data_IF_460482299472
#
_entry.id   IF_460482299472
#
_cell.length_a   1.000
_cell.length_b   1.000
_cell.length_c   1.000
_cell.angle_alpha   90.00
_cell.angle_beta   90.00
_cell.angle_gamma   90.00
#
_symmetry.space_group_name_H-M   'P 1'
#
loop_
_entity.id
_entity.type
_entity.pdbx_description
1 polymer ?
#
# COMPACT_ATOMS: atom_id res chain seq x y z
N UNK A 1 -45.69 -25.67 8.38
CA UNK A 1 -45.86 -24.69 7.80
C UNK A 1 -44.84 -23.97 7.14
N UNK A 2 -44.63 -24.34 5.98
CA UNK A 2 -43.46 -23.74 4.59
C UNK A 2 -43.98 -22.56 4.70
N UNK A 3 -42.62 -21.84 4.13
CA UNK A 3 -42.41 -20.49 3.72
C UNK A 3 -41.30 -20.67 2.98
N UNK A 4 -40.83 -20.95 1.87
CA UNK A 4 -39.46 -20.74 0.87
C UNK A 4 -39.11 -19.34 0.73
N UNK A 5 -37.50 -19.51 0.48
CA UNK A 5 -36.76 -18.25 0.09
C UNK A 5 -36.62 -18.56 -1.18
N UNK A 6 -37.16 -17.25 -2.19
CA UNK A 6 -36.71 -17.43 -3.55
C UNK A 6 -35.32 -16.82 -3.92
N UNK A 7 -34.66 -18.11 -4.54
CA UNK A 7 -33.37 -17.45 -5.49
C UNK A 7 -33.10 -16.60 -6.43
N UNK A 8 -32.57 -15.45 -5.98
CA UNK A 8 -32.49 -14.10 -7.21
C UNK A 8 -31.39 -14.61 -8.31
N UNK A 9 -31.32 -15.27 -9.47
CA UNK A 9 -30.71 -15.15 -10.28
C UNK A 9 -29.70 -14.18 -11.30
N UNK A 10 -28.69 -14.30 -10.70
CA UNK A 10 -27.30 -13.59 -11.40
C UNK A 10 -27.88 -13.74 -12.85
N UNK A 11 -27.94 -12.70 -13.73
CA UNK A 11 -28.15 -11.98 -15.08
C UNK A 11 -26.71 -11.95 -15.85
N UNK A 12 -26.53 -13.30 -16.69
CA UNK A 12 -25.10 -12.72 -18.25
C UNK A 12 -25.31 -11.85 -18.88
N UNK A 13 -24.71 -10.86 -19.26
CA UNK A 13 -24.29 -10.18 -20.33
C UNK A 13 -23.78 -10.90 -21.26
N UNK A 14 -24.93 -11.23 -22.29
CA UNK A 14 -24.54 -11.57 -23.70
C UNK A 14 -23.93 -10.38 -24.93
N UNK A 15 -23.41 -10.42 -25.62
CA UNK A 15 -22.79 -9.10 -26.51
C UNK A 15 -23.75 -10.02 -27.64
N UNK A 16 -24.13 -8.21 -28.54
CA UNK A 16 -24.84 -8.30 -29.25
C UNK A 16 -24.16 -8.20 -30.29
N UNK A 17 -24.06 -8.90 -31.61
CA UNK A 17 -23.32 -8.60 -33.17
C UNK A 17 -24.56 -7.94 -33.28
N UNK A 18 -24.10 -6.44 -33.91
CA UNK A 18 -25.14 -5.50 -35.43
C UNK A 18 -24.54 -6.05 -36.85
N UNK A 19 -25.59 -6.77 -37.17
CA UNK A 19 -25.77 -7.01 -38.85
C UNK A 19 -26.03 -5.47 -39.54
N UNK A 20 -25.60 -5.44 -40.45
CA UNK A 20 -25.64 -4.47 -41.63
C UNK A 20 -26.44 -4.77 -42.35
N UNK A 21 -27.36 -3.69 -42.68
CA UNK A 21 -28.16 -3.63 -44.09
C UNK A 21 -28.29 -2.30 -44.53
N UNK A 22 -28.25 -1.83 -45.93
CA UNK A 22 -27.95 -1.04 -46.57
C UNK A 22 -28.86 -0.54 -47.17
N UNK A 23 -29.35 0.95 -47.23
CA UNK A 23 -30.45 1.26 -48.39
C UNK A 23 -30.10 2.34 -48.53
N UNK A 24 -29.37 3.23 -50.05
CA UNK A 24 -29.40 4.45 -50.08
C UNK A 24 -30.98 5.26 -50.86
N UNK A 25 -30.91 5.85 -50.37
CA UNK A 25 -32.27 7.61 -51.23
C UNK A 25 -31.39 8.98 -51.34
N UNK A 26 -30.99 9.76 -52.27
CA UNK A 26 -31.61 11.00 -51.75
C UNK A 26 -31.37 12.09 -51.45
N UNK A 27 -30.53 13.03 -51.78
CA UNK A 27 -29.88 14.23 -52.02
C UNK A 27 -30.60 15.14 -51.15
N UNK A 28 -30.26 16.09 -50.41
CA UNK A 28 -30.50 17.40 -49.65
C UNK A 28 -29.25 18.23 -48.74
N UNK A 29 -28.57 18.96 -49.62
CA UNK A 29 -27.24 19.73 -49.30
C UNK A 29 -28.22 21.14 -48.19
N UNK A 30 -27.82 20.67 -46.90
CA UNK A 30 -27.90 21.86 -46.22
C UNK A 30 -26.84 21.97 -45.16
N UNK A 31 -26.47 22.82 -45.23
CA UNK A 31 -24.95 23.37 -44.41
C UNK A 31 -25.38 23.13 -42.62
N UNK A 32 -25.17 21.73 -42.04
CA UNK A 32 -25.09 21.75 -40.61
C UNK A 32 -23.92 22.52 -40.03
N UNK A 33 -24.08 23.66 -39.74
CA UNK A 33 -23.15 24.01 -38.81
C UNK A 33 -22.13 23.20 -37.96
N UNK A 34 -20.93 22.90 -37.89
CA UNK A 34 -19.91 21.82 -37.04
C UNK A 34 -19.85 22.95 -36.18
N UNK A 35 -20.40 23.33 -35.22
CA UNK A 35 -20.59 23.91 -33.71
C UNK A 35 -20.69 22.60 -32.91
N UNK A 36 -19.86 21.58 -33.09
CA UNK A 36 -20.05 20.97 -31.60
C UNK A 36 -18.69 20.01 -31.67
N UNK A 37 -17.31 20.41 -31.97
CA UNK A 37 -16.37 19.49 -31.69
C UNK A 37 -15.18 20.62 -31.03
N UNK A 38 -15.08 21.67 -30.30
CA UNK A 38 -15.08 22.60 -29.78
C UNK A 38 -14.89 22.26 -28.54
N UNK A 39 -15.54 21.25 -27.77
CA UNK A 39 -15.47 21.18 -26.42
C UNK A 39 -14.68 20.21 -25.75
N UNK A 40 -13.91 19.43 -26.30
CA UNK A 40 -12.50 18.64 -25.94
C UNK A 40 -11.65 19.71 -25.47
N UNK A 41 -11.93 20.65 -25.28
CA UNK A 41 -10.78 21.89 -25.00
C UNK A 41 -9.39 21.15 -24.18
N UNK A 42 -8.40 21.10 -24.47
CA UNK A 42 -7.17 20.27 -23.63
C UNK A 42 -7.08 20.42 -21.94
N UNK A 43 -7.81 19.82 -21.58
CA UNK A 43 -7.85 20.28 -19.72
C UNK A 43 -6.39 19.81 -19.59
N UNK A 44 -5.49 20.50 -19.58
CA UNK A 44 -4.06 20.36 -19.23
C UNK A 44 -4.17 19.05 -17.94
N UNK A 45 -2.73 18.72 -17.93
CA UNK A 45 -2.42 17.88 -16.13
C UNK A 45 -2.64 18.66 -15.33
N UNK A 46 -3.72 18.38 -14.36
CA UNK A 46 -4.22 18.68 -13.13
C UNK A 46 -3.87 17.76 -11.97
N UNK A 47 -3.37 18.27 -10.85
CA UNK A 47 -3.53 17.43 -9.03
C UNK A 47 -4.70 18.29 -8.37
N UNK A 48 -5.14 17.05 -7.19
CA UNK A 48 -5.78 17.43 -6.43
C UNK A 48 -5.64 16.63 -5.35
N UNK A 49 -4.67 17.43 -4.17
CA UNK A 49 -4.34 17.01 -2.93
C UNK A 49 -5.22 16.34 -2.24
N UNK A 50 -5.41 15.82 -1.81
CA UNK A 50 -6.24 15.26 -0.32
C UNK A 50 -5.85 14.73 0.78
N UNK A 51 -6.53 15.02 1.99
CA UNK A 51 -6.26 13.74 3.01
C UNK A 51 -7.70 13.85 4.09
N UNK A 52 -7.65 12.64 5.13
CA UNK A 52 -8.82 12.88 6.49
C UNK A 52 -8.04 11.94 7.06
N UNK A 53 -8.94 12.60 8.23
CA UNK A 53 -8.32 11.05 9.48
C UNK A 53 -9.22 10.03 9.70
N UNK A 54 -8.12 9.15 10.34
CA UNK A 54 -8.30 7.42 9.86
C UNK A 54 -7.98 7.03 11.23
N UNK A 55 -8.54 7.82 12.41
CA UNK A 55 -7.53 7.92 13.50
C UNK A 55 -8.46 6.52 14.28
N UNK A 56 -8.49 5.65 14.96
CA UNK A 56 -9.04 4.54 15.31
C UNK A 56 -9.69 5.46 17.08
N UNK A 57 -11.32 5.08 16.99
CA UNK A 57 -11.47 5.64 18.50
C UNK A 57 -11.19 4.37 19.90
N UNK A 58 -11.13 4.99 20.80
CA UNK A 58 -10.91 4.59 22.22
C UNK A 58 -11.37 2.75 21.72
N UNK A 59 -10.31 1.89 22.69
CA UNK A 59 -11.36 0.63 22.41
C UNK A 59 -11.29 -0.30 21.01
N UNK A 60 -10.61 0.16 19.70
CA UNK A 60 -10.77 -0.11 18.82
C UNK A 60 -9.38 -1.38 19.17
N UNK A 61 -9.75 -2.51 18.05
CA UNK A 61 -8.54 -3.09 18.03
C UNK A 61 -6.97 -2.62 16.85
N UNK A 62 -5.80 -2.85 17.79
CA UNK A 62 -4.60 -2.19 17.42
C UNK A 62 -3.76 -3.25 16.59
N UNK A 63 -3.68 -3.28 15.34
CA UNK A 63 -2.07 -4.51 14.75
C UNK A 63 -3.35 -5.63 14.23
N UNK A 64 -4.65 -5.30 14.19
CA UNK A 64 -5.51 -6.78 13.97
C UNK A 64 -6.03 -7.61 15.26
N UNK A 65 -5.30 -7.16 16.34
CA UNK A 65 -5.88 -7.64 17.95
C UNK A 65 -5.25 -7.98 18.37
N UNK A 66 -3.48 -7.89 17.96
CA UNK A 66 -2.16 -8.99 18.73
C UNK A 66 -1.98 -7.99 19.88
N UNK A 67 -2.21 -6.66 20.03
CA UNK A 67 -1.63 -5.58 20.54
C UNK A 67 -2.64 -4.81 21.58
N UNK A 68 -2.24 -4.40 22.90
CA UNK A 68 -3.38 -3.49 23.33
C UNK A 68 -4.12 -2.71 22.56
N UNK A 69 -5.62 -2.57 22.97
CA UNK A 69 -6.78 -1.92 21.89
C UNK A 69 -6.56 -0.28 22.67
N UNK A 70 -6.49 0.54 21.90
CA UNK A 70 -6.85 2.21 21.56
C UNK A 70 -7.06 2.64 23.22
N UNK A 71 -5.96 2.71 23.94
CA UNK A 71 -6.37 3.92 25.11
C UNK A 71 -6.17 5.34 25.09
N UNK A 72 -5.22 5.42 23.73
CA UNK A 72 -4.91 7.25 23.79
C UNK A 72 -4.40 7.40 22.82
N UNK A 73 -4.55 8.64 22.11
CA UNK A 73 -3.56 8.88 21.19
C UNK A 73 -2.53 9.91 21.18
N UNK A 74 -1.65 9.45 21.04
CA UNK A 74 0.05 10.15 20.68
C UNK A 74 0.13 10.94 20.07
N UNK A 75 -0.54 10.73 18.60
CA UNK A 75 -0.71 11.38 17.52
C UNK A 75 -1.74 10.72 16.24
N UNK A 76 -2.47 10.97 15.77
CA UNK A 76 -3.81 11.37 14.68
C UNK A 76 -3.16 10.44 12.90
N UNK A 77 -4.07 9.44 13.03
CA UNK A 77 -3.62 9.04 11.61
C UNK A 77 -4.44 9.83 10.42
N UNK A 78 -3.74 9.77 9.19
CA UNK A 78 -4.32 10.29 8.10
C UNK A 78 -4.42 8.95 7.36
N UNK A 79 -4.81 9.66 6.19
CA UNK A 79 -5.18 8.57 4.83
C UNK A 79 -4.56 10.23 3.68
N UNK A 80 -3.83 10.00 3.13
CA UNK A 80 -3.18 11.32 2.60
C UNK A 80 -2.89 11.01 0.89
N UNK A 81 -3.32 11.72 -0.12
CA UNK A 81 -3.64 11.19 -1.12
C UNK A 81 -2.98 12.22 -2.51
N UNK A 82 -3.46 12.08 -3.62
CA UNK A 82 -3.58 12.90 -4.85
C UNK A 82 -4.92 12.12 -5.49
N UNK A 83 -4.92 12.90 -6.60
CA UNK A 83 -5.75 12.42 -7.59
C UNK A 83 -5.37 13.04 -8.77
N UNK A 84 -4.43 12.63 -10.23
CA UNK A 84 -4.21 13.32 -11.06
C UNK A 84 -5.10 13.12 -12.52
N UNK A 85 -5.52 14.45 -13.13
CA UNK A 85 -6.78 14.75 -14.06
C UNK A 85 -5.92 14.71 -15.64
N UNK A 86 -6.29 14.73 -16.12
CA UNK A 86 -6.04 14.86 -18.32
C UNK A 86 -5.01 13.78 -18.60
N UNK A 87 -4.50 13.02 -18.00
CA UNK A 87 -3.83 11.49 -18.38
C UNK A 87 -4.94 10.74 -18.86
N UNK A 88 -5.88 10.89 -19.45
CA UNK A 88 -7.53 9.43 -19.31
C UNK A 88 -7.98 9.97 -18.38
N UNK A 89 -8.67 8.69 -17.69
CA UNK A 89 -9.34 8.58 -16.19
C UNK A 89 -8.67 8.44 -14.95
N UNK A 90 -9.09 9.36 -14.37
CA UNK A 90 -8.34 9.97 -13.26
C UNK A 90 -7.08 8.79 -12.70
N UNK A 91 -6.13 9.37 -11.98
CA UNK A 91 -5.28 8.31 -11.08
C UNK A 91 -5.50 8.85 -9.72
N UNK A 92 -5.48 7.58 -8.96
CA UNK A 92 -5.43 7.78 -7.68
C UNK A 92 -4.39 7.45 -6.85
N UNK A 93 -3.52 8.20 -5.87
CA UNK A 93 -2.44 7.76 -5.32
C UNK A 93 -3.04 7.89 -3.82
N UNK A 94 -2.70 6.92 -3.18
CA UNK A 94 -3.35 7.22 -1.30
C UNK A 94 -2.31 6.00 -0.56
N UNK A 95 -1.65 7.12 0.65
CA UNK A 95 -0.85 6.21 1.66
C UNK A 95 -2.02 6.28 2.62
N UNK A 96 -1.76 5.48 3.79
CA UNK A 96 -2.74 5.21 4.48
C UNK A 96 -2.30 5.02 5.84
N UNK A 97 -2.05 5.47 7.27
CA UNK A 97 -1.19 5.58 8.21
C UNK A 97 -2.06 4.07 8.75
N UNK A 98 -1.92 3.16 8.49
CA UNK A 98 -2.46 2.00 9.29
C UNK A 98 -1.23 0.99 8.84
N UNK A 99 -1.21 -0.15 9.69
CA UNK A 99 -0.63 -1.57 9.67
C UNK A 99 -1.01 -2.18 8.42
N UNK A 100 -2.05 -2.18 7.75
CA UNK A 100 -2.51 -3.10 6.61
C UNK A 100 -3.70 -3.38 6.50
N UNK A 101 -4.37 -3.15 4.70
CA UNK A 101 -5.24 -3.36 4.30
C UNK A 101 -5.52 -4.87 3.47
N UNK A 102 -6.15 -5.59 3.84
CA UNK A 102 -6.39 -7.19 3.20
C UNK A 102 -7.54 -7.67 2.47
N UNK A 103 -7.15 -8.59 1.77
CA UNK A 103 -7.95 -8.55 0.11
C UNK A 103 -9.39 -7.94 0.43
N UNK A 104 -10.40 -8.30 0.64
CA UNK A 104 -11.84 -7.36 0.65
C UNK A 104 -11.90 -5.81 1.27
N UNK A 105 -10.91 -5.61 2.11
CA UNK A 105 -10.47 -4.37 3.00
C UNK A 105 -9.84 -3.70 2.14
N UNK A 106 -8.75 -4.07 1.19
CA UNK A 106 -7.90 -3.11 0.02
C UNK A 106 -9.00 -2.72 -1.14
N UNK A 107 -9.47 -4.09 -1.67
CA UNK A 107 -10.58 -3.69 -2.04
C UNK A 107 -11.90 -2.71 -2.27
N UNK A 108 -12.13 -2.50 -1.00
CA UNK A 108 -13.58 -1.45 -1.09
C UNK A 108 -12.61 -0.20 -0.31
N UNK A 109 -11.68 0.11 -0.13
CA UNK A 109 -10.81 1.34 -0.49
C UNK A 109 -10.56 1.76 -1.61
N UNK A 110 -9.86 1.41 -2.11
CA UNK A 110 -9.51 1.55 -3.73
C UNK A 110 -11.19 1.81 -4.76
N UNK A 111 -11.79 0.95 -4.40
CA UNK A 111 -13.43 1.10 -5.11
C UNK A 111 -14.05 2.49 -4.43
N UNK A 112 -13.96 3.23 -2.88
CA UNK A 112 -14.33 3.79 -2.70
C UNK A 112 -13.68 5.40 -3.17
N UNK A 113 -12.40 5.10 -3.14
CA UNK A 113 -11.54 6.28 -4.02
C UNK A 113 -12.04 6.59 -5.43
N UNK A 114 -12.07 5.60 -6.27
CA UNK A 114 -12.50 4.99 -7.15
C UNK A 114 -13.70 6.21 -7.70
N UNK A 115 -14.53 5.56 -7.03
CA UNK A 115 -16.11 5.87 -7.35
C UNK A 115 -15.98 7.64 -7.32
N UNK A 116 -15.17 8.15 -5.91
CA UNK A 116 -15.15 9.33 -5.54
C UNK A 116 -14.35 9.97 -6.31
N UNK A 117 -14.10 9.23 -6.96
CA UNK A 117 -12.64 10.20 -8.01
C UNK A 117 -13.18 10.09 -9.64
N UNK A 118 -14.65 9.29 -10.01
CA UNK A 118 -14.97 9.24 -11.30
C UNK A 118 -13.97 8.21 -12.31
N UNK A 119 -13.77 7.01 -11.19
CA UNK A 119 -12.63 6.07 -12.16
C UNK A 119 -13.39 5.36 -11.78
N UNK A 120 -12.04 3.76 -12.14
CA UNK A 120 -12.56 2.58 -12.22
C UNK A 120 -11.20 2.12 -10.72
N UNK A 121 -11.35 1.02 -10.06
CA UNK A 121 -10.63 0.87 -8.80
C UNK A 121 -8.77 0.02 -9.85
N UNK A 122 -8.70 -0.50 -10.71
CA UNK A 122 -7.56 -0.57 -11.38
C UNK A 122 -6.81 0.84 -11.47
N UNK A 123 -7.22 1.85 -11.58
CA UNK A 123 -6.78 3.63 -11.29
C UNK A 123 -6.17 3.62 -10.06
N UNK A 124 -6.45 2.99 -9.22
CA UNK A 124 -6.41 3.43 -7.77
C UNK A 124 -4.91 2.78 -7.21
N UNK A 125 -4.11 3.23 -6.53
CA UNK A 125 -3.41 2.79 -5.86
C UNK A 125 -3.20 3.15 -4.59
N UNK A 126 -3.43 2.15 -3.48
CA UNK A 126 -3.74 1.89 -1.93
C UNK A 126 -2.04 1.59 -1.44
N UNK A 127 -1.91 2.27 -0.44
CA UNK A 127 -0.52 1.56 0.72
C UNK A 127 -0.51 1.84 1.72
N UNK A 128 -0.29 0.99 2.46
CA UNK A 128 -0.39 1.27 3.94
C UNK A 128 1.18 1.63 4.51
N UNK A 129 1.19 2.76 5.07
CA UNK A 129 2.62 2.83 5.88
C UNK A 129 2.89 1.66 7.08
N UNK A 130 2.34 1.04 8.01
CA UNK A 130 2.58 -0.31 7.70
C UNK A 130 3.23 -0.16 9.71
N UNK A 131 3.02 0.95 10.11
CA UNK A 131 2.83 0.93 11.74
C UNK A 131 2.11 0.47 12.42
N UNK A 132 2.65 -0.12 13.83
CA UNK A 132 1.77 -1.29 14.55
C UNK A 132 0.67 -0.64 15.28
N UNK A 133 1.00 0.73 15.83
CA UNK A 133 0.18 1.04 16.93
C UNK A 133 -1.12 2.00 16.02
N UNK A 134 -1.72 0.76 15.22
CA UNK A 134 -3.07 1.28 14.03
C UNK A 134 -3.49 0.38 13.72
N UNK A 135 -4.81 0.09 12.97
CA UNK A 135 -5.78 -0.97 12.70
C UNK A 135 -4.94 -1.68 11.34
N UNK A 136 -5.15 -2.90 11.34
CA UNK A 136 -4.73 -4.24 10.65
C UNK A 136 -5.90 -4.86 9.80
N UNK A 137 -6.63 -4.66 9.01
CA UNK A 137 -7.91 -4.76 8.71
C UNK A 137 -8.11 -6.12 7.59
N UNK A 138 -8.58 -7.20 8.26
CA UNK A 138 -9.53 -8.54 7.08
C UNK A 138 -10.68 -8.14 7.30
N UNK A 139 -11.60 -8.13 6.43
CA UNK A 139 -12.76 -8.14 6.62
C UNK A 139 -13.98 -9.56 7.27
N UNK A 140 -13.20 -10.59 6.02
CA UNK A 140 -13.97 -11.85 6.47
C UNK A 140 -13.28 -12.61 7.55
N UNK A 141 -11.86 -12.30 7.85
CA UNK A 141 -11.37 -12.79 9.13
C UNK A 141 -11.89 -12.34 10.65
N UNK A 142 -12.40 -11.24 10.76
CA UNK A 142 -13.52 -10.38 11.51
C UNK A 142 -14.95 -11.07 11.84
N UNK A 143 -15.49 -11.23 10.31
CA UNK A 143 -16.73 -12.75 10.69
C UNK A 143 -16.77 -13.58 11.33
N UNK A 144 -15.36 -14.37 10.50
CA UNK A 144 -14.74 -15.62 11.06
C UNK A 144 -14.50 -15.50 12.77
N UNK A 145 -14.12 -14.70 13.18
CA UNK A 145 -13.28 -14.68 14.75
C UNK A 145 -14.57 -14.20 15.51
N UNK A 146 -15.78 -13.30 14.85
CA UNK A 146 -17.04 -13.20 15.51
C UNK A 146 -17.97 -14.04 16.15
N UNK A 147 -17.69 -15.00 14.66
CA UNK A 147 -18.60 -16.14 14.71
C UNK A 147 -18.19 -17.21 15.85
N UNK A 148 -17.19 -17.13 16.40
CA UNK A 148 -16.59 -17.98 17.67
C UNK A 148 -16.92 -17.74 18.77
N UNK A 149 -17.49 -16.12 19.02
CA UNK A 149 -17.79 -15.59 20.10
C UNK A 149 -16.31 -15.55 21.52
N UNK A 150 -15.54 -15.30 20.42
CA UNK A 150 -14.33 -15.70 21.47
C UNK A 150 -14.00 -14.35 22.00
N UNK A 151 -14.57 -12.93 22.22
CA UNK A 151 -14.72 -11.74 22.87
C UNK A 151 -13.34 -11.28 22.42
N UNK A 152 -12.62 -11.30 21.13
CA UNK A 152 -12.18 -10.54 20.15
C UNK A 152 -12.71 -10.28 19.06
N UNK A 153 -12.20 -8.77 18.44
CA UNK A 153 -12.67 -7.95 17.43
C UNK A 153 -10.37 -7.94 16.64
N UNK A 154 -11.15 -7.98 15.44
CA UNK A 154 -9.62 -7.50 14.23
C UNK A 154 -9.89 -5.78 13.87
N UNK A 155 -11.01 -5.45 13.72
CA UNK A 155 -12.14 -4.56 13.70
C UNK A 155 -13.34 -3.88 13.44
N UNK A 156 -13.19 -2.76 14.36
CA UNK A 156 -14.76 -2.15 14.23
C UNK A 156 -14.97 -1.97 12.44
N UNK A 157 -16.31 -2.72 12.54
CA UNK A 157 -16.45 -2.81 11.00
C UNK A 157 -17.27 -1.43 10.67
N UNK A 158 -18.26 -0.46 11.79
CA UNK A 158 -18.72 0.89 11.23
C UNK A 158 -17.61 2.01 11.75
N UNK A 159 -16.56 1.78 12.28
CA UNK A 159 -15.16 2.76 11.81
C UNK A 159 -14.34 2.12 10.56
N UNK A 160 -14.53 0.79 10.38
CA UNK A 160 -14.37 0.80 8.81
C UNK A 160 -14.93 1.64 7.28
N UNK A 161 -16.31 1.48 7.75
CA UNK A 161 -16.97 2.00 6.91
C UNK A 161 -17.35 3.76 6.19
N UNK A 162 -16.71 4.11 8.28
CA UNK A 162 -17.01 5.52 8.39
C UNK A 162 -15.28 6.51 7.83
N UNK A 163 -14.48 5.59 7.68
CA UNK A 163 -13.25 6.10 6.96
C UNK A 163 -13.47 6.08 5.27
N UNK A 164 -13.68 4.93 4.68
CA UNK A 164 -14.61 5.07 3.44
C UNK A 164 -15.14 5.94 2.78
N UNK A 165 -16.30 6.30 3.70
CA UNK A 165 -16.81 7.41 3.53
C UNK A 165 -16.22 8.52 3.63
N UNK A 166 -15.71 9.26 4.46
CA UNK A 166 -14.60 10.44 4.89
C UNK A 166 -13.82 10.42 3.54
N UNK A 167 -13.31 8.92 3.03
CA UNK A 167 -12.67 9.35 1.84
C UNK A 167 -12.92 9.79 0.54
N UNK A 168 -14.37 9.23 0.51
CA UNK A 168 -15.12 9.87 -0.64
C UNK A 168 -15.31 11.50 -0.79
N UNK A 169 -15.79 11.95 0.54
CA UNK A 169 -16.11 13.28 0.83
C UNK A 169 -14.80 14.10 0.36
N UNK A 170 -13.51 13.65 1.21
CA UNK A 170 -12.10 14.23 0.94
C UNK A 170 -11.66 14.14 -0.84
N UNK A 171 -11.96 12.54 -1.48
CA UNK A 171 -11.21 13.33 -2.91
C UNK A 171 -12.66 14.20 -3.70
N UNK A 172 -13.67 14.05 -3.23
CA UNK A 172 -14.93 14.72 -4.25
C UNK A 172 -14.38 16.46 -3.82
N UNK A 173 -14.00 16.56 -2.78
CA UNK A 173 -13.67 18.02 -2.09
C UNK A 173 -12.57 18.60 -2.66
N UNK A 174 -11.31 17.75 -3.05
CA UNK A 174 -10.15 17.67 -3.37
C UNK A 174 -10.72 18.36 -5.32
N UNK A 175 -11.27 17.31 -5.65
CA UNK A 175 -11.53 17.71 -7.08
C UNK A 175 -11.91 19.33 -7.47
N UNK A 176 -12.38 19.81 -6.95
CA UNK A 176 -13.14 20.91 -6.63
C UNK A 176 -11.82 22.42 -7.11
N UNK A 177 -11.04 21.46 -6.17
CA UNK A 177 -9.45 22.65 -5.99
C UNK A 177 -8.25 22.20 -6.73
N UNK A 178 -8.61 20.92 -7.64
CA UNK A 178 -7.77 21.01 -8.56
C UNK A 178 -6.34 21.81 -9.63
N UNK A 179 -5.30 22.02 -9.02
CA UNK A 179 -4.54 22.78 -9.61
C UNK A 179 -3.84 22.10 -11.10
N UNK A 180 -3.07 23.11 -11.76
CA UNK A 180 -2.64 22.61 -12.93
C UNK A 180 -1.19 21.71 -12.32
N UNK A 181 -1.59 20.92 -12.89
CA UNK A 181 -0.01 19.61 -12.86
C UNK A 181 1.61 20.09 -13.73
N UNK A 182 2.33 20.89 -13.36
CA UNK A 182 3.17 21.29 -14.72
C UNK A 182 4.60 20.96 -14.80
N UNK A 183 5.21 20.50 -13.38
CA UNK A 183 6.12 19.98 -13.15
C UNK A 183 6.65 19.08 -12.63
N UNK A 184 7.58 17.89 -12.50
CA UNK A 184 7.85 17.37 -11.26
C UNK A 184 9.04 17.20 -10.96
N UNK A 185 9.69 16.91 -9.85
CA UNK A 185 11.22 16.37 -9.68
C UNK A 185 11.07 15.10 -8.70
N UNK A 186 12.24 14.39 -9.02
CA UNK A 186 12.63 13.34 -8.00
C UNK A 186 14.35 13.42 -7.81
N UNK A 187 13.99 13.11 -6.32
CA UNK A 187 15.91 13.15 -5.84
C UNK A 187 15.94 12.24 -4.46
N UNK A 188 17.12 11.82 -3.89
CA UNK A 188 17.18 10.97 -2.95
C UNK A 188 18.49 11.29 -1.67
N UNK A 189 18.00 10.79 -0.93
CA UNK A 189 19.25 10.80 -0.16
C UNK A 189 19.55 9.69 0.90
N UNK A 190 20.69 9.53 1.47
CA UNK A 190 20.63 8.42 2.27
C UNK A 190 20.11 8.80 3.77
N UNK A 191 20.23 7.21 3.93
CA UNK A 191 19.17 7.34 5.39
C UNK A 191 20.30 7.34 6.44
N UNK A 192 20.42 7.89 7.52
CA UNK A 192 21.48 7.22 8.26
C UNK A 192 20.73 6.38 9.55
N UNK A 193 21.98 5.11 10.21
CA UNK A 193 21.49 4.54 11.35
C UNK A 193 20.06 4.51 11.22
N UNK A 194 19.41 3.80 10.25
CA UNK A 194 17.76 3.31 10.82
C UNK A 194 17.62 1.98 10.10
N UNK A 195 17.48 0.96 8.76
CA UNK A 195 17.38 0.19 8.35
C UNK A 195 18.84 -0.91 8.39
N UNK A 196 18.17 -1.85 8.38
CA UNK A 196 19.15 -3.34 8.48
C UNK A 196 18.51 -4.58 8.53
N UNK A 197 18.65 -5.60 7.47
CA UNK A 197 18.19 -6.76 7.38
C UNK A 197 17.78 -7.38 8.27
N UNK A 198 16.81 -7.82 8.59
CA UNK A 198 16.66 -9.30 10.25
C UNK A 198 17.06 -10.30 9.90
N UNK A 199 17.13 -11.08 8.88
CA UNK A 199 17.86 -12.24 8.16
C UNK A 199 19.85 -12.02 8.37
N UNK A 200 20.12 -11.27 9.24
CA UNK A 200 21.46 -11.06 8.65
C UNK A 200 22.14 -12.42 9.87
N UNK A 201 21.78 -13.09 10.38
CA UNK A 201 22.43 -14.37 11.32
C UNK A 201 21.99 -15.34 10.37
N UNK A 202 23.08 -15.70 9.60
CA UNK A 202 22.64 -17.14 8.68
C UNK A 202 23.60 -17.86 9.36
N UNK A 203 23.37 -18.95 9.39
CA UNK A 203 24.17 -20.74 9.84
C UNK A 203 24.96 -21.43 8.43
N UNK A 204 26.14 -22.29 9.17
CA UNK A 204 26.68 -22.95 8.06
C UNK A 204 25.53 -24.12 7.22
N UNK A 205 24.34 -24.05 7.87
CA UNK A 205 23.34 -24.83 6.86
C UNK A 205 22.81 -24.17 6.04
N UNK A 206 22.87 -22.92 6.04
CA UNK A 206 22.49 -21.68 4.79
C UNK A 206 21.28 -21.20 5.73
N UNK A 207 20.64 -21.67 6.85
CA UNK A 207 19.32 -21.21 7.57
C UNK A 207 19.61 -19.91 8.44
N UNK A 208 18.82 -19.37 8.80
CA UNK A 208 18.24 -18.00 9.66
C UNK A 208 18.54 -18.68 10.62
N UNK A 209 19.56 -18.57 11.76
CA UNK A 209 19.61 -19.03 13.27
C UNK A 209 18.93 -17.85 13.97
N UNK A 210 19.33 -16.63 14.07
CA UNK A 210 18.71 -15.43 14.62
C UNK A 210 18.17 -14.55 13.68
N UNK A 211 17.46 -14.00 14.37
CA UNK A 211 16.87 -12.83 13.65
C UNK A 211 17.14 -11.65 14.40
N UNK A 212 17.14 -10.45 13.66
CA UNK A 212 17.53 -9.04 14.94
C UNK A 212 16.18 -8.30 13.83
N UNK A 213 15.03 -7.92 14.89
CA UNK A 213 14.02 -8.23 15.43
C UNK A 213 13.41 -6.47 14.58
N UNK A 214 12.40 -6.00 14.83
CA UNK A 214 12.46 -4.17 14.73
C UNK A 214 13.29 -3.51 16.01
N UNK A 215 13.06 -3.90 17.30
CA UNK A 215 13.78 -3.42 18.35
C UNK A 215 15.08 -4.78 18.29
N UNK A 216 16.07 -4.39 19.02
CA UNK A 216 16.95 -5.93 19.50
C UNK A 216 17.63 -5.07 20.82
N UNK A 217 17.71 -5.79 21.26
CA UNK A 217 18.91 -5.37 22.72
C UNK A 217 20.17 -6.60 22.75
N UNK A 218 20.40 -7.49 21.54
CA UNK A 218 21.47 -8.51 21.32
C UNK A 218 22.55 -7.74 20.89
N UNK A 219 23.82 -7.82 21.66
CA UNK A 219 24.93 -7.07 21.51
C UNK A 219 25.73 -7.66 20.16
N UNK A 220 25.42 -9.39 20.04
CA UNK A 220 26.08 -9.75 18.86
C UNK A 220 25.12 -9.39 17.56
N UNK A 221 24.17 -9.85 18.12
CA UNK A 221 23.36 -9.24 16.64
C UNK A 221 23.34 -7.56 16.22
N UNK A 222 23.36 -6.65 17.27
CA UNK A 222 23.60 -4.88 17.50
C UNK A 222 25.07 -4.91 15.96
N UNK A 223 26.06 -5.42 16.63
CA UNK A 223 27.82 -5.42 16.20
C UNK A 223 27.42 -6.16 15.04
N UNK A 224 26.73 -7.07 14.23
CA UNK A 224 27.09 -7.19 12.90
C UNK A 224 25.90 -5.95 11.98
N UNK A 225 26.71 -6.24 10.66
CA UNK A 225 26.30 -5.73 9.87
C UNK A 225 24.90 -4.98 9.11
N UNK A 226 24.62 -3.95 8.55
CA UNK A 226 22.77 -3.80 8.18
C UNK A 226 22.67 -4.91 7.27
N UNK A 227 23.75 -5.40 6.76
CA UNK A 227 22.90 -6.65 5.52
C UNK A 227 22.60 -5.70 4.14
N UNK A 228 21.99 -6.72 3.59
CA UNK A 228 21.29 -6.19 2.22
C UNK A 228 20.49 -5.29 2.54
N UNK A 229 20.23 -4.33 2.19
CA UNK A 229 19.49 -3.11 2.42
C UNK A 229 19.33 -2.09 1.14
N UNK A 230 18.57 -1.39 1.11
CA UNK A 230 18.41 0.07 -0.03
C UNK A 230 18.53 1.45 1.36
N UNK A 231 19.55 1.77 1.67
CA UNK A 231 20.04 3.39 2.29
C UNK A 231 18.81 4.36 1.97
N UNK A 232 18.64 4.26 0.71
CA UNK A 232 18.09 5.30 0.04
C UNK A 232 16.89 5.99 0.64
N UNK A 233 16.54 6.91 0.69
CA UNK A 233 15.02 7.51 0.68
C UNK A 233 15.31 8.31 -0.52
N UNK A 234 13.71 8.23 -1.18
CA UNK A 234 13.60 8.69 -2.69
C UNK A 234 12.55 9.25 -2.14
N UNK A 235 12.37 10.82 -3.05
CA UNK A 235 11.43 11.89 -2.99
C UNK A 235 11.03 12.09 -4.04
N UNK A 236 10.00 12.40 -4.33
CA UNK A 236 9.01 12.69 -5.77
C UNK A 236 8.35 13.97 -5.34
N UNK A 237 8.61 14.59 -6.12
CA UNK A 237 7.50 15.95 -5.84
C UNK A 237 6.79 16.05 -6.82
N UNK A 238 5.70 16.70 -7.05
CA UNK A 238 4.53 17.76 -8.32
C UNK A 238 4.75 18.97 -7.70
N UNK A 239 4.81 20.05 -9.00
CA UNK A 239 4.98 21.40 -9.20
C UNK A 239 3.13 22.16 -10.00
N UNK A 240 2.57 22.86 -9.26
CA UNK A 240 2.04 23.90 -10.17
C UNK A 240 2.71 25.33 -10.15
N UNK A 241 3.36 25.31 -11.43
CA UNK A 241 4.47 26.74 -11.46
C UNK A 241 5.03 25.84 -11.39
N UNK A 242 5.86 27.35 -9.77
CA UNK A 242 6.85 26.76 -9.27
C UNK A 242 6.45 26.49 -7.57
N UNK A 243 5.45 26.42 -7.55
CA UNK A 243 4.93 26.01 -5.90
C UNK A 243 4.24 24.33 -6.11
N UNK A 244 5.23 23.89 -4.83
CA UNK A 244 5.23 22.90 -4.57
C UNK A 244 4.01 22.10 -4.04
N UNK A 245 2.97 21.10 -4.85
CA UNK A 245 1.83 20.75 -4.17
C UNK A 245 1.42 19.45 -3.32
N UNK A 246 2.51 19.15 -4.15
CA UNK A 246 2.53 17.09 -3.17
C UNK A 246 4.20 17.14 -3.35
N UNK A 247 4.00 16.07 -2.13
CA UNK A 247 6.02 15.25 -2.04
C UNK A 247 5.89 14.07 -1.36
N UNK A 248 5.95 13.01 -2.28
CA UNK A 248 6.22 11.35 -1.94
C UNK A 248 7.47 10.98 -1.47
N UNK A 249 7.42 10.40 -0.22
CA UNK A 249 9.06 10.12 0.56
C UNK A 249 8.43 8.44 0.07
N UNK A 250 10.00 7.91 0.08
CA UNK A 250 9.81 6.22 -0.18
C UNK A 250 10.95 5.61 1.05
N UNK A 251 10.58 5.22 1.71
CA UNK A 251 12.12 4.25 2.15
C UNK A 251 11.73 2.73 2.83
N UNK A 252 12.51 2.10 3.02
CA UNK A 252 12.30 0.70 2.79
C UNK A 252 13.50 0.17 4.09
N UNK A 253 11.78 0.48 5.09
CA UNK A 253 12.26 0.05 6.82
C UNK A 253 10.81 -0.40 7.50
N UNK A 254 10.57 -1.23 8.01
CA UNK A 254 9.43 -1.21 8.92
C UNK A 254 9.51 -0.15 9.97
N UNK A 255 7.91 0.54 9.84
CA UNK A 255 7.92 1.67 10.94
C UNK A 255 7.44 0.95 12.20
N UNK A 256 8.12 0.49 13.13
CA UNK A 256 8.31 -0.55 14.15
C UNK A 256 9.60 0.08 15.01
N UNK A 257 8.66 1.46 16.24
CA UNK A 257 10.07 1.71 16.39
C UNK A 257 9.74 1.34 18.52
N UNK A 258 8.70 2.09 19.03
CA UNK A 258 8.10 1.73 20.38
C UNK A 258 6.82 1.36 19.93
N UNK A 259 5.95 0.39 20.41
CA UNK A 259 5.07 0.16 20.52
C UNK A 259 4.08 -1.11 21.02
N UNK A 260 2.54 -1.11 20.90
CA UNK A 260 1.82 -2.34 21.15
C UNK A 260 1.38 -1.83 22.52
N UNK A 261 1.30 -0.70 23.56
CA UNK A 261 0.86 -0.18 24.60
C UNK A 261 -0.87 0.72 24.43
N UNK A 262 -1.00 0.85 23.06
CA UNK A 262 -2.44 1.15 23.02
C UNK A 262 -2.51 2.24 23.05
N UNK A 263 -1.14 3.22 22.53
CA UNK A 263 -1.20 4.97 22.33
C UNK A 263 -0.62 4.53 20.46
N UNK A 264 -2.03 5.12 20.14
CA UNK A 264 -1.83 5.18 18.67
C UNK A 264 -0.78 6.34 17.61
N UNK A 265 -0.14 5.74 17.34
CA UNK A 265 0.70 6.49 16.42
C UNK A 265 1.30 6.51 14.98
N UNK A 266 1.55 6.90 14.24
CA UNK A 266 2.00 7.20 12.69
C UNK A 266 3.30 6.75 12.93
N UNK A 267 3.94 6.45 14.34
CA UNK A 267 5.30 6.29 14.25
C UNK A 267 6.42 7.25 13.50
N UNK A 268 7.48 6.77 13.57
CA UNK A 268 8.75 7.68 13.13
C UNK A 268 8.62 8.04 11.88
N UNK A 269 7.46 7.44 10.96
CA UNK A 269 7.65 7.84 9.54
C UNK A 269 6.45 9.35 9.73
N UNK A 270 5.72 8.85 10.03
CA UNK A 270 4.27 9.60 10.05
C UNK A 270 4.81 11.07 10.81
N UNK A 271 5.61 10.72 12.05
CA UNK A 271 6.25 11.54 12.76
C UNK A 271 7.00 13.03 12.03
N UNK A 272 8.11 12.14 11.10
CA UNK A 272 8.61 13.00 10.36
C UNK A 272 8.77 13.33 9.20
N UNK A 273 7.26 13.54 9.10
CA UNK A 273 6.22 13.80 7.78
C UNK A 273 5.40 14.75 7.90
N UNK A 274 4.94 15.04 9.28
CA UNK A 274 4.16 16.06 9.89
C UNK A 274 5.14 17.17 10.36
N UNK A 275 6.10 16.92 10.57
CA UNK A 275 6.78 18.00 10.95
C UNK A 275 7.56 18.62 9.41
N UNK A 276 7.91 17.73 8.31
CA UNK A 276 8.17 18.57 7.16
C UNK A 276 6.61 19.24 6.41
N UNK A 277 5.77 18.82 7.07
CA UNK A 277 4.28 19.79 6.36
C UNK A 277 3.55 20.85 7.46
N UNK A 278 4.61 20.91 8.92
CA UNK A 278 4.71 21.99 9.97
C UNK A 278 5.62 23.48 8.87
N UNK A 279 6.93 22.72 8.35
CA UNK A 279 7.59 23.64 8.11
C UNK A 279 7.37 24.35 6.70
N UNK A 280 6.57 23.18 5.87
CA UNK A 280 6.04 23.43 4.05
C UNK A 280 4.43 23.37 4.20
N UNK A 281 3.66 24.38 5.10
CA UNK A 281 2.25 24.49 4.69
C UNK A 281 1.39 24.31 3.74
N UNK A 282 2.16 24.52 2.41
CA UNK A 282 1.60 24.66 1.22
C UNK A 282 1.61 23.47 0.46
N UNK A 283 2.51 22.28 1.13
CA UNK A 283 2.63 21.28 0.53
C UNK A 283 2.10 20.17 1.17
N UNK A 284 1.28 19.21 0.43
CA UNK A 284 1.37 17.70 1.26
C UNK A 284 2.11 16.56 0.91
N UNK A 285 2.81 16.27 2.32
CA UNK A 285 3.55 15.43 2.11
C UNK A 285 3.44 14.07 2.60
N UNK A 286 3.54 13.31 1.82
CA UNK A 286 3.17 11.45 1.93
C UNK A 286 4.06 10.73 1.75
N UNK A 287 4.21 9.96 2.89
CA UNK A 287 5.09 8.56 3.11
C UNK A 287 4.57 7.28 2.63
N UNK A 288 5.78 6.09 1.76
CA UNK A 288 5.23 5.48 1.54
C UNK A 288 6.25 4.36 2.11
N UNK A 289 6.24 3.26 2.78
CA UNK A 289 7.03 2.23 3.28
C UNK A 289 7.37 1.48 1.84
N UNK A 290 8.63 1.65 1.33
CA UNK A 290 9.09 0.55 0.52
C UNK A 290 9.11 -1.03 0.67
N UNK A 291 10.09 -1.42 -0.10
CA UNK A 291 10.14 -3.07 0.57
C UNK A 291 11.02 -3.31 1.73
N UNK A 292 10.05 -3.61 2.20
CA UNK A 292 10.77 -3.75 4.07
C UNK A 292 10.03 -5.23 5.11
N UNK A 293 9.89 -5.72 3.79
CA UNK A 293 9.25 -7.63 4.76
C UNK A 293 10.50 -7.97 5.54
N UNK A 294 11.81 -7.59 4.90
CA UNK A 294 12.66 -8.47 6.11
C UNK A 294 13.68 -7.26 6.23
N UNK A 295 13.52 -6.57 6.32
CA UNK A 295 13.86 -4.67 6.70
C UNK A 295 13.38 -4.43 8.12
N UNK A 296 13.74 -4.00 8.85
CA UNK A 296 13.75 -3.28 10.01
C UNK A 296 14.82 -2.17 10.89
N UNK A 297 14.08 -1.97 12.03
CA UNK A 297 15.56 -0.46 12.77
C UNK A 297 16.10 -1.17 13.86
N UNK A 298 16.19 -2.55 13.97
CA UNK A 298 16.53 -3.10 14.87
C UNK A 298 17.95 -3.04 15.90
N UNK A 299 19.18 -2.82 14.63
CA UNK A 299 20.10 -2.38 14.48
C UNK A 299 20.14 -0.93 15.45
N UNK A 300 19.47 0.01 15.26
CA UNK A 300 19.07 1.31 16.06
C UNK A 300 18.46 1.80 16.39
N UNK A 301 17.34 0.53 17.32
CA UNK A 301 16.04 0.51 17.84
C UNK A 301 16.71 -0.61 19.06
N UNK A 302 16.59 0.02 20.13
CA UNK A 302 15.84 -1.26 21.51
C UNK A 302 14.69 -0.91 21.95
N UNK A 303 13.77 -0.33 21.09
CA UNK A 303 12.11 -0.11 21.69
C UNK A 303 11.64 0.77 22.32
N UNK A 304 12.44 1.68 23.03
CA UNK A 304 12.33 3.27 23.86
C UNK A 304 11.77 4.00 23.17
N UNK A 305 10.55 4.84 23.91
CA UNK A 305 10.55 6.12 23.67
C UNK A 305 11.56 7.05 22.66
N UNK A 306 12.48 6.58 23.44
CA UNK A 306 13.73 7.55 22.88
C UNK A 306 13.83 7.63 21.63
N UNK A 307 13.84 6.06 21.53
CA UNK A 307 14.52 5.26 20.19
C UNK A 307 13.88 5.85 19.12
N UNK A 308 12.81 6.43 19.19
CA UNK A 308 11.12 6.61 17.86
C UNK A 308 11.84 8.04 17.73
N UNK A 309 11.96 8.95 18.80
CA UNK A 309 12.35 10.30 18.48
C UNK A 309 13.64 10.36 17.49
N UNK A 310 15.02 9.39 18.27
CA UNK A 310 16.00 9.61 17.26
C UNK A 310 15.81 9.08 15.74
N UNK A 311 14.86 8.12 15.58
CA UNK A 311 14.32 7.53 14.53
C UNK A 311 13.59 8.52 13.52
N UNK A 312 12.87 9.04 13.84
CA UNK A 312 12.11 10.90 13.41
C UNK A 312 13.12 11.52 12.79
N UNK A 313 14.42 11.85 13.62
CA UNK A 313 15.37 13.09 13.57
C UNK A 313 16.13 12.50 12.23
N UNK A 314 16.70 11.46 12.46
CA UNK A 314 17.22 10.86 11.12
C UNK A 314 16.56 10.45 9.97
N UNK A 315 16.26 10.28 9.93
CA UNK A 315 14.68 10.10 9.01
C UNK A 315 14.29 11.61 7.98
N UNK A 316 13.65 12.54 9.26
CA UNK A 316 13.49 13.58 8.65
C UNK A 316 14.41 14.30 7.97
N UNK A 317 15.90 14.44 8.67
CA UNK A 317 16.84 14.48 8.05
C UNK A 317 17.36 14.30 6.86
N UNK A 318 16.96 12.90 6.34
CA UNK A 318 17.11 12.30 5.10
C UNK A 318 16.06 13.08 4.22
N UNK A 319 14.61 13.28 3.96
CA UNK A 319 13.69 13.62 3.81
C UNK A 319 13.78 15.36 3.42
N UNK A 320 14.51 15.51 4.46
CA UNK A 320 15.09 17.62 4.14
C UNK A 320 16.16 17.67 2.87
N UNK A 321 17.33 16.43 3.08
CA UNK A 321 18.35 16.28 2.87
C UNK A 321 17.98 16.10 0.64
N UNK A 322 17.08 15.08 0.57
CA UNK A 322 16.47 14.72 -0.58
C UNK A 322 15.74 16.23 -1.05
N UNK A 323 14.81 16.52 -0.30
CA UNK A 323 14.29 17.57 -0.35
C UNK A 323 15.01 18.97 -1.08
N UNK A 324 16.13 19.33 -0.45
CA UNK A 324 17.54 20.25 -0.88
C UNK A 324 17.49 19.75 -2.15
N UNK A 325 17.43 18.39 -3.01
CA UNK A 325 18.38 18.74 -4.42
C UNK A 325 17.10 18.55 -5.25
N UNK A 326 15.89 18.20 -5.18
CA UNK A 326 14.58 18.45 -5.93
C UNK A 326 15.31 19.71 -7.21
N UNK A 327 15.23 19.15 -8.48
CA UNK A 327 15.30 20.12 -9.43
C UNK A 327 14.26 20.11 -10.53
N UNK A 328 12.47 21.23 -10.13
CA UNK A 328 12.12 20.54 -11.39
C UNK A 328 12.20 20.77 -12.67
N UNK A 329 11.42 19.66 -12.99
CA UNK A 329 11.64 20.08 -15.32
C UNK A 329 10.06 19.71 -15.53
N UNK A 330 9.50 20.38 -16.58
CA UNK A 330 8.58 20.09 -17.00
C UNK A 330 7.99 18.65 -17.32
N UNK A 331 6.37 18.30 -16.95
CA UNK A 331 6.06 17.29 -17.12
C UNK A 331 4.89 17.15 -18.25
N UNK A 332 5.67 16.23 -19.23
CA UNK A 332 5.05 16.18 -20.58
C UNK A 332 4.12 15.07 -20.93
N UNK A 333 4.69 13.72 -20.27
CA UNK A 333 3.99 12.01 -20.26
C UNK A 333 3.68 12.22 -18.92
N UNK A 334 2.31 11.52 -18.68
CA UNK A 334 1.75 10.66 -17.41
C UNK A 334 1.21 9.68 -17.68
N UNK A 335 1.90 8.27 -17.82
CA UNK A 335 1.09 6.97 -17.99
C UNK A 335 0.79 6.54 -16.68
N UNK A 336 -0.63 5.71 -16.88
CA UNK A 336 -0.55 4.25 -15.44
C UNK A 336 -0.85 3.23 -16.70
N UNK A 337 0.18 2.00 -15.98
CA UNK A 337 -0.29 0.81 -16.27
C UNK A 337 -0.51 -0.60 -14.68
N UNK A 338 -1.17 -1.22 -15.47
CA UNK A 338 -1.31 -2.29 -13.94
C UNK A 338 -0.94 -3.78 -14.96
N UNK A 339 -0.68 -4.73 -13.64
CA UNK A 339 -0.58 -6.08 -14.28
C UNK A 339 -0.81 -7.03 -12.84
N UNK A 340 -2.04 -7.80 -13.50
CA UNK A 340 -2.48 -9.35 -12.36
C UNK A 340 -1.78 -9.90 -11.96
N UNK A 341 -1.69 -10.31 -10.72
CA UNK A 341 -1.19 -11.49 -10.15
C UNK A 341 -2.29 -11.86 -9.62
N UNK A 342 -1.97 -13.48 -9.85
CA UNK A 342 -2.79 -14.46 -9.32
C UNK A 342 -1.83 -15.59 -8.42
N UNK A 343 -1.49 -15.29 -7.37
CA UNK A 343 -0.57 -16.15 -6.52
C UNK A 343 -1.11 -17.45 -6.04
N UNK A 344 -0.15 -18.40 -6.15
CA UNK A 344 -0.45 -19.49 -5.18
C UNK A 344 -0.68 -19.84 -3.79
N UNK A 345 -1.41 -20.04 -3.00
CA UNK A 345 -1.46 -20.76 -1.80
C UNK A 345 -0.28 -21.60 -1.85
N UNK A 346 0.17 -21.07 -0.40
CA UNK A 346 1.28 -21.86 0.15
C UNK A 346 0.72 -23.15 0.64
N UNK A 347 1.68 -24.10 0.18
CA UNK A 347 0.94 -25.52 0.05
C UNK A 347 0.69 -26.07 1.69
N UNK A 348 1.42 -25.04 2.59
CA UNK A 348 1.61 -25.92 3.73
C UNK A 348 0.56 -25.34 4.89
N UNK A 349 -0.78 -24.71 4.29
CA UNK A 349 -1.84 -24.12 4.41
C UNK A 349 -3.49 -24.32 3.89
N UNK A 350 -4.28 -24.91 4.34
CA UNK A 350 -5.23 -25.94 3.87
C UNK A 350 -6.36 -24.59 4.51
N UNK A 351 -7.62 -24.62 3.63
CA UNK A 351 -8.80 -24.01 4.66
C UNK A 351 -9.15 -24.78 5.65
N UNK A 352 -9.54 -26.12 5.06
CA UNK A 352 -9.98 -26.76 6.45
C UNK A 352 -9.08 -26.83 7.50
N UNK A 353 -7.74 -26.89 7.16
CA UNK A 353 -6.57 -26.91 8.52
C UNK A 353 -6.83 -25.68 9.38
N UNK A 354 -6.77 -24.61 8.68
CA UNK A 354 -6.95 -23.09 9.14
C UNK A 354 -8.45 -22.75 10.27
N UNK A 355 -9.55 -23.25 9.30
CA UNK A 355 -10.44 -23.55 10.08
C UNK A 355 -10.71 -23.98 11.15
N UNK A 356 -10.26 -25.34 11.52
CA UNK A 356 -9.70 -25.96 12.36
C UNK A 356 -8.88 -25.45 13.64
N UNK A 357 -7.88 -24.86 12.97
CA UNK A 357 -7.51 -23.74 14.15
C UNK A 357 -8.00 -22.25 14.89
N UNK A 358 -9.05 -22.19 14.03
CA UNK A 358 -10.00 -20.72 14.34
C UNK A 358 -11.06 -20.93 15.10
N UNK A 359 -11.44 -22.65 14.98
CA UNK A 359 -12.74 -22.97 15.93
C UNK A 359 -11.86 -23.49 17.19
N UNK A 360 -11.15 -23.99 16.89
CA UNK A 360 -10.70 -24.83 18.34
C UNK A 360 -10.83 -24.12 19.57
N UNK A 361 -11.47 -24.21 20.66
CA UNK A 361 -11.52 -23.39 21.58
C UNK A 361 -10.40 -23.68 23.05
N UNK A 362 -9.56 -24.30 22.56
CA UNK A 362 -8.09 -24.46 22.88
C UNK A 362 -7.27 -23.23 22.61
N UNK A 363 -7.17 -22.56 21.46
CA UNK A 363 -6.35 -21.79 21.08
C UNK A 363 -6.89 -20.37 21.84
N UNK A 364 -5.90 -19.55 22.26
CA UNK A 364 -6.21 -18.36 22.35
C UNK A 364 -6.61 -17.51 21.64
N UNK A 365 -7.34 -16.51 21.52
CA UNK A 365 -8.27 -16.05 20.83
C UNK A 365 -7.01 -15.13 20.01
N UNK A 366 -6.01 -14.66 20.24
CA UNK A 366 -5.20 -14.17 19.55
C UNK A 366 -4.88 -15.28 18.37
N UNK A 367 -4.24 -16.16 18.63
CA UNK A 367 -4.06 -17.68 17.87
C UNK A 367 -4.71 -17.85 16.67
N UNK A 368 -5.60 -17.21 17.25
CA UNK A 368 -6.90 -17.62 15.99
C UNK A 368 -6.96 -16.63 14.80
N UNK A 369 -6.46 -15.59 14.83
CA UNK A 369 -6.75 -14.37 13.71
C UNK A 369 -5.58 -14.62 12.59
N UNK A 370 -4.47 -15.14 12.66
CA UNK A 370 -3.73 -15.79 11.50
C UNK A 370 -4.58 -16.73 10.72
N UNK A 371 -4.79 -17.40 11.19
CA UNK A 371 -5.61 -18.67 10.65
C UNK A 371 -7.10 -17.65 9.95
N UNK A 372 -7.47 -17.54 10.37
CA UNK A 372 -8.49 -16.57 9.68
C UNK A 372 -8.36 -15.58 8.87
N UNK A 373 -7.06 -15.25 8.65
CA UNK A 373 -6.26 -14.15 7.38
C UNK A 373 -6.19 -15.18 6.28
N UNK A 374 -5.67 -16.44 6.66
CA UNK A 374 -4.80 -17.36 5.92
C UNK A 374 -6.22 -17.97 4.77
N UNK A 375 -7.97 -18.03 5.94
CA UNK A 375 -8.88 -18.53 4.97
C UNK A 375 -9.06 -17.54 4.22
N UNK A 376 -9.10 -16.67 4.74
CA UNK A 376 -9.59 -15.38 3.41
C UNK A 376 -9.12 -15.35 2.64
N UNK A 377 -7.64 -14.95 2.42
CA UNK A 377 -6.66 -15.67 1.57
C UNK A 377 -6.82 -16.19 0.58
N UNK A 378 -6.39 -18.11 1.02
CA UNK A 378 -7.33 -19.35 0.63
C UNK A 378 -8.58 -18.99 -0.59
N UNK A 379 -9.56 -18.84 0.22
CA UNK A 379 -10.83 -18.16 -0.56
C UNK A 379 -10.88 -17.53 -1.88
N UNK A 380 -10.06 -16.42 -1.70
CA UNK A 380 -9.77 -15.07 -2.46
C UNK A 380 -8.89 -16.11 -3.51
N UNK A 381 -7.72 -16.80 -3.42
CA UNK A 381 -7.22 -17.54 -4.67
C UNK A 381 -8.24 -18.41 -5.32
N UNK A 382 -8.53 -19.37 -4.56
CA UNK A 382 -10.02 -20.03 -5.13
C UNK A 382 -10.89 -19.19 -6.41
N UNK A 383 -11.16 -18.02 -5.45
CA UNK A 383 -12.06 -17.07 -6.53
C UNK A 383 -11.50 -16.51 -7.76
N UNK A 384 -10.22 -16.48 -8.00
CA UNK A 384 -9.50 -16.46 -8.90
C UNK A 384 -9.16 -14.45 -8.50
N UNK A 385 -9.35 -14.21 -7.40
CA UNK A 385 -9.57 -12.39 -7.43
C UNK A 385 -8.06 -12.04 -7.33
N UNK A 386 -7.45 -11.56 -8.38
CA UNK A 386 -6.10 -11.08 -8.85
C UNK A 386 -5.25 -9.73 -7.80
N UNK A 387 -4.22 -9.72 -7.37
CA UNK A 387 -3.77 -8.45 -7.39
C UNK A 387 -3.07 -7.72 -8.01
N UNK A 388 -3.62 -6.52 -7.82
CA UNK A 388 -3.22 -6.08 -8.95
C UNK A 388 -2.21 -4.68 -8.51
N UNK A 389 -0.85 -4.87 -9.40
CA UNK A 389 0.16 -4.11 -9.31
C UNK A 389 0.18 -3.10 -10.29
N UNK A 390 0.51 -1.86 -9.81
CA UNK A 390 0.43 -0.33 -10.99
C UNK A 390 1.68 0.22 -11.03
N UNK A 391 1.56 1.05 -11.53
CA UNK A 391 3.08 1.71 -11.86
C UNK A 391 2.43 3.30 -12.46
N UNK A 392 2.70 4.32 -11.68
CA UNK A 392 2.24 5.68 -12.36
C UNK A 392 3.74 6.19 -12.81
N UNK A 393 3.91 6.48 -14.41
CA UNK A 393 5.20 7.12 -15.12
C UNK A 393 4.81 8.34 -15.26
N UNK A 394 5.82 8.90 -14.87
CA UNK A 394 6.00 10.54 -15.16
C UNK A 394 7.48 11.07 -15.58
N UNK A 395 7.69 11.02 -17.05
CA UNK A 395 8.33 11.11 -18.16
C UNK A 395 9.68 9.93 -17.60
N UNK A 396 10.83 10.73 -16.63
CA UNK A 396 12.16 9.17 -16.23
C UNK A 396 11.62 9.06 -14.71
N UNK A 397 10.44 9.41 -14.31
CA UNK A 397 10.29 8.98 -12.93
C UNK A 397 9.50 7.92 -13.06
N UNK A 398 9.35 6.64 -12.34
CA UNK A 398 8.38 5.81 -11.98
C UNK A 398 7.81 5.69 -10.30
N UNK A 399 6.85 5.68 -10.30
CA UNK A 399 6.31 5.22 -8.91
C UNK A 399 5.70 3.70 -9.27
N UNK A 400 6.06 3.15 -8.59
CA UNK A 400 5.73 1.46 -8.38
C UNK A 400 5.06 1.10 -7.12
N UNK A 401 4.39 0.30 -7.44
CA UNK A 401 3.39 0.11 -6.04
C UNK A 401 3.04 -1.86 -6.05
N UNK A 402 3.81 -2.51 -4.73
CA UNK A 402 3.61 -3.65 -4.55
C UNK A 402 2.90 -3.98 -3.74
N UNK A 403 2.79 -5.35 -3.51
CA UNK A 403 1.72 -5.79 -2.58
C UNK A 403 2.31 -6.01 -1.00
N UNK A 404 1.68 -6.03 -0.40
CA UNK A 404 2.23 -6.62 1.26
C UNK A 404 3.36 -6.85 1.49
N UNK A 405 4.01 -7.36 2.47
CA UNK A 405 5.28 -6.85 3.41
C UNK A 405 6.38 -7.32 2.48
N UNK A 406 6.74 -6.97 0.68
CA UNK A 406 7.30 -7.43 -0.55
C UNK A 406 8.75 -7.29 0.41
N UNK A 407 9.92 -8.10 -0.01
CA UNK A 407 11.17 -8.46 0.61
C UNK A 407 12.02 -7.23 -0.34
N UNK A 408 13.17 -6.31 0.61
CA UNK A 408 13.86 -5.40 0.08
C UNK A 408 14.34 -5.95 -1.55
N UNK A 409 14.60 -6.99 -2.08
CA UNK A 409 15.26 -7.42 -3.06
C UNK A 409 13.95 -6.99 -4.34
N UNK A 410 13.19 -7.46 -4.03
CA UNK A 410 12.11 -6.85 -5.25
C UNK A 410 12.14 -5.04 -5.38
N UNK A 411 12.50 -4.15 -4.64
CA UNK A 411 13.02 -2.82 -4.45
C UNK A 411 13.99 -2.81 -5.64
N UNK A 412 15.41 -3.51 -5.54
CA UNK A 412 16.49 -3.75 -5.49
C UNK A 412 16.13 -4.21 -7.02
N UNK A 413 15.75 -4.89 -7.15
CA UNK A 413 15.33 -5.49 -8.59
C UNK A 413 14.60 -4.59 -9.63
N UNK A 414 13.50 -4.26 -9.14
CA UNK A 414 13.19 -2.84 -9.91
C UNK A 414 13.67 -1.91 -10.65
N UNK A 415 14.78 -1.56 -9.45
CA UNK A 415 15.65 -0.32 -9.95
C UNK A 415 16.27 -0.83 -11.22
N UNK A 416 17.11 -2.13 -10.75
CA UNK A 416 18.13 -2.76 -11.85
C UNK A 416 17.22 -3.11 -13.07
N UNK A 417 15.76 -3.24 -12.88
CA UNK A 417 15.04 -3.32 -14.45
C UNK A 417 15.08 -2.52 -15.08
N UNK A 418 15.38 -1.19 -14.67
CA UNK A 418 14.58 -0.11 -15.38
C UNK A 418 15.85 0.74 -15.14
N UNK A 419 17.38 0.84 -16.02
CA UNK A 419 18.10 1.56 -15.91
C UNK A 419 18.29 2.99 -16.25
N UNK A 420 18.60 3.34 -15.70
CA UNK A 420 18.56 5.57 -16.27
C UNK A 420 17.56 6.27 -15.89
N UNK A 421 16.25 5.44 -15.13
CA UNK A 421 15.29 5.78 -14.54
C UNK A 421 15.13 6.05 -12.73
N UNK A 422 14.46 6.94 -12.74
CA UNK A 422 14.27 7.30 -10.96
C UNK A 422 13.36 6.52 -10.70
N UNK A 423 13.31 4.99 -9.77
CA UNK A 423 12.08 4.31 -9.33
C UNK A 423 11.64 4.09 -8.14
N UNK A 424 11.06 4.88 -7.75
CA UNK A 424 10.30 5.00 -5.83
C UNK A 424 9.35 3.89 -5.99
N UNK A 425 9.67 2.71 -5.11
CA UNK A 425 8.86 1.40 -4.96
C UNK A 425 8.43 2.06 -3.76
N UNK A 426 6.76 1.88 -3.61
CA UNK A 426 5.94 1.66 -2.15
C UNK A 426 5.19 0.04 -2.47
N UNK A 427 6.12 -0.96 -1.07
CA UNK A 427 5.01 -1.97 -0.79
C UNK A 427 3.78 -1.44 -0.33
N UNK A 428 3.39 -2.47 0.79
CA UNK A 428 2.40 -2.66 1.57
C UNK A 428 0.73 -1.65 1.36
N UNK A 429 0.73 -2.35 -0.29
CA UNK A 429 -0.72 -2.36 -0.94
C UNK A 429 -1.70 -3.47 -0.65
N UNK A 430 -2.34 -4.39 -1.12
CA UNK A 430 -3.05 -5.56 -0.84
C UNK A 430 -1.95 -6.56 -0.04
N UNK A 431 -2.60 -6.42 1.55
CA UNK A 431 -1.81 -7.22 2.66
C UNK A 431 -2.13 -9.06 2.34
N UNK A 432 -2.90 -9.15 1.38
CA UNK A 432 -3.45 -10.72 1.62
C UNK A 432 -2.64 -11.53 1.89
N UNK A 433 -1.10 -11.65 0.85
CA UNK A 433 0.05 -12.71 0.74
C UNK A 433 0.90 -12.40 2.02
N UNK A 434 0.39 -11.65 3.16
CA UNK A 434 0.94 -11.38 4.26
C UNK A 434 2.86 -11.24 3.52
N UNK A 435 3.71 -11.93 4.19
CA UNK A 435 5.12 -11.94 3.78
C UNK A 435 5.37 -12.12 2.30
N UNK A 436 6.07 -11.67 1.59
CA UNK A 436 6.51 -11.91 -0.01
C UNK A 436 7.69 -11.87 0.19
N UNK A 437 8.40 -13.68 0.80
CA UNK A 437 9.69 -13.63 0.19
C UNK A 437 10.40 -13.96 -1.23
N UNK A 438 11.67 -14.01 -0.96
CA UNK A 438 12.24 -14.34 -2.20
C UNK A 438 11.90 -15.82 -2.09
N UNK A 439 11.75 -16.20 -3.48
CA UNK A 439 12.36 -17.76 -3.52
C UNK A 439 13.41 -18.40 -2.88
N UNK A 440 14.33 -17.82 -3.19
CA UNK A 440 16.17 -17.99 -2.25
C UNK A 440 15.76 -18.11 -0.72
N UNK A 441 14.69 -17.00 -0.35
CA UNK A 441 14.42 -17.09 1.51
C UNK A 441 13.52 -18.62 2.34
N UNK A 442 12.66 -18.93 1.30
CA UNK A 442 12.40 -19.95 1.57
C UNK A 442 12.79 -21.25 2.05
N UNK A 443 14.00 -21.56 1.31
CA UNK A 443 14.68 -23.13 2.49
C UNK A 443 15.95 -22.64 3.32
N UNK A 444 16.06 -20.66 3.66
CA UNK A 444 16.48 -20.19 4.56
C UNK A 444 15.64 -20.60 6.14
N UNK A 445 14.54 -20.96 5.78
CA UNK A 445 13.11 -20.41 7.19
C UNK A 445 12.97 -18.92 7.31
N UNK A 446 13.12 -18.85 9.05
CA UNK A 446 13.04 -17.66 9.31
C UNK A 446 11.44 -17.60 9.16
N UNK A 447 11.17 -16.08 10.29
CA UNK A 447 9.75 -15.93 10.60
C UNK A 447 8.98 -15.54 9.32
N UNK A 448 9.93 -14.65 8.55
CA UNK A 448 8.41 -14.13 7.07
C UNK A 448 8.02 -15.16 6.39
N UNK A 449 9.30 -16.55 6.36
CA UNK A 449 8.68 -17.51 5.34
C UNK A 449 7.74 -18.52 5.82
N UNK A 450 7.84 -18.40 7.60
CA UNK A 450 6.95 -19.22 8.11
C UNK A 450 5.57 -18.61 8.52
N UNK A 451 5.55 -17.08 7.51
CA UNK A 451 3.92 -16.72 7.82
C UNK A 451 3.38 -16.27 6.61
N UNK A 452 4.28 -16.56 5.44
CA UNK A 452 4.34 -15.81 4.19
C UNK A 452 2.50 -16.95 3.84
N UNK A 453 1.73 -16.31 3.28
CA UNK A 453 0.66 -16.99 2.54
C UNK A 453 0.44 -17.66 1.37
N UNK A 454 1.54 -17.08 0.37
CA UNK A 454 1.68 -17.53 -1.01
C UNK A 454 2.96 -18.49 -0.83
N UNK A 455 3.01 -18.98 -2.27
CA UNK A 455 4.18 -20.23 -2.37
C UNK A 455 5.23 -19.79 -2.76
N UNK A 456 6.34 -19.99 -3.22
CA UNK A 456 7.62 -19.37 -3.72
C UNK A 456 7.30 -18.97 -5.20
N UNK A 457 6.47 -19.84 -5.50
CA UNK A 457 5.86 -19.15 -7.01
C UNK A 457 5.60 -17.64 -7.38
N UNK A 458 5.15 -17.17 -6.18
CA UNK A 458 5.08 -15.46 -6.12
C UNK A 458 6.15 -14.13 -6.52
N UNK A 459 7.36 -15.25 -6.44
CA UNK A 459 8.60 -14.45 -6.59
C UNK A 459 8.47 -14.21 -7.93
N UNK A 460 8.28 -15.13 -9.11
CA UNK A 460 8.42 -15.32 -10.62
C UNK A 460 7.24 -14.26 -10.88
N UNK A 461 5.91 -14.50 -10.21
CA UNK A 461 4.81 -13.74 -10.58
C UNK A 461 5.06 -11.82 -10.37
N UNK A 462 5.79 -11.79 -9.44
CA UNK A 462 6.27 -10.16 -8.63
C UNK A 462 7.26 -10.12 -10.26
N UNK A 463 8.22 -10.64 -10.24
CA UNK A 463 8.99 -10.49 -11.30
C UNK A 463 8.58 -10.02 -12.52
N UNK A 464 7.79 -10.98 -13.20
CA UNK A 464 7.05 -10.73 -14.10
C UNK A 464 5.89 -9.36 -14.37
N UNK A 465 5.28 -9.41 -13.21
CA UNK A 465 4.82 -8.57 -12.72
C UNK A 465 5.69 -6.77 -13.12
N UNK A 466 6.78 -6.88 -12.63
CA UNK A 466 7.96 -5.57 -12.29
C UNK A 466 8.31 -5.45 -13.89
N UNK A 467 8.78 -6.29 -14.46
CA UNK A 467 9.31 -6.56 -15.89
C UNK A 467 7.98 -5.38 -16.81
N UNK A 468 6.77 -5.74 -17.05
CA UNK A 468 6.02 -6.15 -17.52
C UNK A 468 5.20 -4.22 -17.03
N UNK A 469 5.06 -3.83 -16.11
CA UNK A 469 5.23 -2.45 -15.42
C UNK A 469 6.12 -1.64 -15.82
N UNK A 470 7.35 -1.89 -15.78
CA UNK A 470 8.72 -1.15 -16.04
C UNK A 470 8.80 -0.90 -17.80
N UNK A 471 8.78 -1.65 -18.64
CA UNK A 471 8.87 -2.02 -19.73
C UNK A 471 8.15 -1.06 -20.79
N UNK A 472 6.90 -0.86 -20.18
CA UNK A 472 5.69 -0.28 -20.61
C UNK A 472 5.66 1.27 -20.70
N UNK A 473 6.70 1.63 -20.28
CA UNK A 473 6.69 3.41 -19.92
C UNK A 473 7.22 4.28 -20.95
#
# INVERSE_FOLDING_TARGET
>A
MTDAYSSGTLTSYRRREFLTSSLAAGAGILPLSIAGSAAAEERGLRIAPFRYDVTPPTGHPLCGGWISPVKTVDDSLEAIGFVILGAGEPIVICAVDWTGLLNDAHLQWRSALAEAAGTTPDRVAVQCVHQHDAPFVCLESEKLIAGQNAGMQIVDLAFFRDCLERGRVAVKQALTQARPLTHVAAAEAKVDRIAGNRRIAIGPDGKVQKMRGSACKDPELIAMTEGLSDPQLKTVAFYSGEEKVASCHYYACHPMSHYGKGAVSSDYPGLARKRLKAAEPGCMHLYFTGCAGNIGAGKYNDGSPEARIELTDRLQAAMVAASAKLAPVPLTKVGWVTHDVLPDVNPVFTEEGELAQVRNPQNAPANRIRPAMRVSWIRRVAAKQPIILSALHLDGITLLHLPAESFVEYQLRAQSLAPGRFVATAAYGDGGTWYVPTKEAFPQGGYEVSVANSAPSMDDALSTGMRDLLGKA
#
